data_IF_476170408089
#
_entry.id   IF_476170408089
#
_cell.length_a   1.000
_cell.length_b   1.000
_cell.length_c   1.000
_cell.angle_alpha   90.00
_cell.angle_beta   90.00
_cell.angle_gamma   90.00
#
_symmetry.space_group_name_H-M   'P 1'
#
loop_
_entity.id
_entity.type
_entity.pdbx_description
1 polymer ?
#
# COMPACT_ATOMS: atom_id res chain seq x y z
N UNK A 1 -28.76 3.13 -43.75
CA UNK A 1 -27.24 3.13 -42.24
C UNK A 1 -27.82 4.22 -41.44
N UNK A 2 -28.41 4.16 -40.47
CA UNK A 2 -29.93 5.17 -39.51
C UNK A 2 -28.64 5.92 -38.80
N UNK A 3 -28.61 7.27 -38.42
CA UNK A 3 -27.66 8.02 -38.20
C UNK A 3 -27.48 8.36 -36.82
N UNK A 4 -29.35 7.59 -35.85
CA UNK A 4 -28.96 7.20 -34.66
C UNK A 4 -28.10 6.18 -34.02
N UNK A 5 -27.46 5.14 -34.81
CA UNK A 5 -26.38 4.19 -34.54
C UNK A 5 -25.54 5.03 -34.16
N UNK A 6 -25.00 5.31 -35.31
CA UNK A 6 -23.82 6.35 -35.16
C UNK A 6 -23.22 7.16 -34.23
N UNK A 7 -24.50 7.84 -33.45
CA UNK A 7 -24.05 8.73 -32.66
C UNK A 7 -23.70 8.00 -30.76
N UNK A 8 -24.49 6.89 -30.95
CA UNK A 8 -24.70 5.94 -30.01
C UNK A 8 -23.41 5.17 -29.88
N UNK A 9 -22.51 4.72 -31.17
CA UNK A 9 -21.62 3.96 -30.66
C UNK A 9 -20.33 5.10 -30.49
N UNK A 10 -20.56 5.89 -30.91
CA UNK A 10 -19.20 7.06 -30.59
C UNK A 10 -19.76 7.45 -29.51
N UNK A 11 -20.86 8.19 -28.78
CA UNK A 11 -20.73 7.96 -27.10
C UNK A 11 -20.32 7.05 -26.23
N UNK A 12 -20.73 5.44 -27.09
CA UNK A 12 -19.92 4.36 -26.25
C UNK A 12 -18.53 4.18 -25.91
N UNK A 13 -17.70 5.07 -27.37
CA UNK A 13 -16.52 4.44 -27.67
C UNK A 13 -15.99 5.50 -26.61
N UNK A 14 -16.36 6.62 -26.19
CA UNK A 14 -16.02 8.02 -25.64
C UNK A 14 -16.36 7.61 -24.25
N UNK A 15 -17.25 7.02 -23.78
CA UNK A 15 -17.48 6.18 -22.33
C UNK A 15 -16.74 5.11 -22.14
N UNK A 16 -16.17 4.30 -23.04
CA UNK A 16 -15.55 2.82 -22.99
C UNK A 16 -14.22 3.59 -22.89
N UNK A 17 -13.47 4.28 -23.57
CA UNK A 17 -12.28 5.02 -23.22
C UNK A 17 -11.85 5.84 -22.33
N UNK A 18 -13.57 6.68 -21.06
CA UNK A 18 -13.26 7.14 -20.69
C UNK A 18 -12.70 6.26 -19.17
N UNK A 19 -13.74 5.13 -19.12
CA UNK A 19 -13.37 3.83 -18.04
C UNK A 19 -12.24 3.15 -18.34
N UNK A 20 -11.75 3.18 -19.10
CA UNK A 20 -10.23 2.42 -19.60
C UNK A 20 -9.25 3.23 -19.16
N UNK A 21 -9.57 4.32 -19.43
CA UNK A 21 -8.21 5.62 -18.89
C UNK A 21 -8.37 5.29 -17.04
N UNK A 22 -9.94 5.26 -16.75
CA UNK A 22 -10.40 5.90 -15.72
C UNK A 22 -9.48 4.53 -14.86
N UNK A 23 -9.81 3.03 -15.09
CA UNK A 23 -9.06 2.04 -14.41
C UNK A 23 -7.71 2.01 -14.68
N UNK A 24 -6.94 2.65 -15.25
CA UNK A 24 -5.21 2.46 -14.96
C UNK A 24 -4.60 3.27 -14.31
N UNK A 25 -5.39 4.40 -13.24
CA UNK A 25 -4.92 4.45 -12.13
C UNK A 25 -4.92 3.58 -10.89
N UNK A 26 -4.18 2.43 -10.97
CA UNK A 26 -3.66 2.14 -9.50
C UNK A 26 -3.34 3.39 -9.12
N UNK A 27 -4.01 4.02 -7.72
CA UNK A 27 -3.08 5.37 -7.24
C UNK A 27 -1.74 4.40 -6.61
N UNK A 28 -1.16 4.85 -7.14
CA UNK A 28 0.31 4.34 -6.93
C UNK A 28 0.66 5.58 -5.95
N UNK A 29 0.24 4.54 -4.66
CA UNK A 29 1.16 5.34 -3.63
C UNK A 29 2.56 4.47 -3.25
N UNK A 30 3.52 4.91 -2.66
CA UNK A 30 4.80 4.69 -2.46
C UNK A 30 4.33 3.80 -1.12
N UNK A 31 3.45 4.14 -0.35
CA UNK A 31 3.64 3.33 0.99
C UNK A 31 2.33 3.11 0.95
N UNK A 32 2.23 1.58 1.77
CA UNK A 32 1.11 1.31 1.42
C UNK A 32 1.26 0.02 2.76
N UNK A 33 0.30 -0.15 3.64
CA UNK A 33 -0.11 -0.96 4.51
C UNK A 33 -1.50 -1.34 4.06
N UNK A 34 -1.98 -2.34 3.93
CA UNK A 34 -3.21 -3.12 3.94
C UNK A 34 -3.03 -4.63 4.71
N UNK A 35 -4.00 -4.15 6.02
CA UNK A 35 -4.17 -5.41 6.56
C UNK A 35 -5.54 -6.14 7.20
N UNK A 36 -5.41 -7.32 7.54
CA UNK A 36 -6.77 -7.37 7.75
C UNK A 36 -6.76 -8.54 9.07
N UNK A 37 -7.03 -7.80 10.62
CA UNK A 37 -6.88 -8.55 11.68
C UNK A 37 -8.13 -9.70 11.99
N UNK A 38 -8.00 -11.09 12.49
CA UNK A 38 -8.41 -11.67 13.45
C UNK A 38 -8.11 -11.63 14.64
N UNK A 39 -9.00 -10.91 15.76
CA UNK A 39 -8.77 -11.11 16.75
C UNK A 39 -9.00 -12.42 18.00
N UNK A 40 -10.52 -13.11 17.36
CA UNK A 40 -10.77 -14.44 17.68
C UNK A 40 -9.48 -15.26 17.64
N UNK A 41 -8.19 -14.93 16.20
CA UNK A 41 -7.27 -15.77 15.84
C UNK A 41 -6.22 -15.36 16.81
N UNK A 42 -5.91 -14.17 17.46
CA UNK A 42 -4.89 -13.35 17.51
C UNK A 42 -3.88 -13.10 16.59
N UNK A 43 -4.32 -13.11 15.43
CA UNK A 43 -3.29 -12.85 14.06
C UNK A 43 -4.26 -11.32 13.31
N UNK A 44 -3.22 -11.41 12.43
CA UNK A 44 -3.72 -10.89 11.42
C UNK A 44 -2.61 -10.85 9.89
N UNK A 45 -3.54 -10.71 8.88
CA UNK A 45 -2.24 -10.62 7.62
C UNK A 45 -1.96 -9.42 6.64
N UNK A 46 -1.07 -8.97 6.66
CA UNK A 46 -0.48 -8.05 6.72
C UNK A 46 0.43 -7.76 5.06
N UNK A 47 0.48 -6.23 4.54
CA UNK A 47 1.16 -6.39 3.29
C UNK A 47 1.44 -4.88 3.97
N UNK A 48 2.75 -4.65 3.85
CA UNK A 48 3.54 -3.66 3.93
C UNK A 48 4.64 -3.12 2.46
N UNK A 49 4.28 -2.30 1.69
CA UNK A 49 4.99 -2.00 0.60
C UNK A 49 5.49 -0.68 0.57
N UNK A 50 7.00 -0.43 0.34
CA UNK A 50 7.49 0.84 -0.13
C UNK A 50 7.94 0.57 -1.52
N UNK A 51 7.73 2.27 -2.19
CA UNK A 51 7.77 2.18 -4.14
C UNK A 51 8.89 3.25 -3.84
N UNK A 52 10.16 3.31 -4.52
CA UNK A 52 10.63 4.66 -5.00
C UNK A 52 11.29 4.98 -5.95
N UNK A 53 10.86 6.05 -6.44
CA UNK A 53 11.47 6.29 -8.13
C UNK A 53 12.79 7.55 -8.25
N UNK A 54 13.68 7.07 -8.37
CA UNK A 54 14.92 8.18 -9.30
C UNK A 54 15.01 8.41 -10.57
N UNK A 55 15.23 9.78 -11.24
CA UNK A 55 15.29 9.73 -12.45
C UNK A 55 16.71 10.37 -12.36
N UNK A 56 17.42 10.50 -12.97
CA UNK A 56 18.89 11.08 -13.25
C UNK A 56 18.37 11.51 -14.25
N UNK A 57 18.56 12.83 -14.64
CA UNK A 57 19.03 13.79 -15.58
C UNK A 57 20.52 14.04 -16.15
N UNK A 58 21.25 14.05 -17.51
CA UNK A 58 22.07 14.34 -17.73
C UNK A 58 22.32 14.65 -18.95
N UNK A 59 23.21 15.25 -20.13
CA UNK A 59 23.45 15.66 -21.10
C UNK A 59 23.27 15.11 -21.68
N UNK A 60 23.27 14.71 -23.27
CA UNK A 60 23.19 14.14 -24.50
C UNK A 60 24.50 13.85 -24.89
N UNK A 61 24.94 12.45 -25.32
CA UNK A 61 26.51 12.17 -25.75
C UNK A 61 27.48 12.19 -24.45
N UNK A 62 26.91 12.29 -23.53
CA UNK A 62 27.64 12.13 -22.40
C UNK A 62 28.30 10.50 -21.64
N UNK A 63 28.96 10.20 -20.99
CA UNK A 63 29.54 9.26 -20.90
C UNK A 63 28.31 8.06 -20.27
N UNK A 64 27.35 8.50 -19.32
CA UNK A 64 26.21 8.04 -18.38
C UNK A 64 25.09 8.29 -19.76
N UNK A 65 24.94 8.70 -20.80
CA UNK A 65 24.33 8.99 -21.58
C UNK A 65 24.19 7.29 -22.79
N UNK A 66 25.78 7.39 -22.67
CA UNK A 66 25.87 6.23 -24.07
C UNK A 66 26.16 4.85 -22.95
N UNK A 67 26.37 5.20 -21.69
CA UNK A 67 26.01 4.16 -20.34
C UNK A 67 24.75 3.35 -20.55
N UNK A 68 24.12 4.40 -20.14
CA UNK A 68 22.06 4.09 -20.11
C UNK A 68 21.31 4.29 -21.43
N UNK A 69 21.54 5.12 -22.15
CA UNK A 69 20.59 4.93 -23.83
C UNK A 69 20.45 3.58 -24.12
N UNK A 70 18.90 3.63 -24.25
CA UNK A 70 18.26 2.35 -24.49
C UNK A 70 18.19 0.99 -23.51
N UNK A 71 18.93 0.95 -22.34
CA UNK A 71 19.28 -0.21 -21.62
C UNK A 71 17.91 -0.40 -20.41
N UNK A 72 17.40 -1.50 -20.28
CA UNK A 72 16.33 -1.83 -19.90
C UNK A 72 16.27 -2.83 -19.05
N UNK A 73 16.62 -2.92 -18.06
CA UNK A 73 16.83 -3.73 -17.03
C UNK A 73 15.94 -4.25 -15.93
N UNK A 74 15.62 -5.42 -15.05
CA UNK A 74 15.08 -5.17 -14.19
C UNK A 74 15.96 -6.84 -13.42
N UNK A 75 15.26 -6.46 -11.91
CA UNK A 75 15.71 -7.32 -10.88
C UNK A 75 14.98 -7.41 -10.40
N UNK A 76 14.07 -9.41 -10.37
CA UNK A 76 13.16 -9.13 -9.43
C UNK A 76 12.81 -10.35 -8.93
N UNK A 77 12.13 -10.56 -7.40
CA UNK A 77 12.17 -11.51 -7.06
C UNK A 77 11.36 -12.16 -6.27
N UNK A 78 11.23 -13.55 -5.45
CA UNK A 78 10.15 -13.59 -4.47
C UNK A 78 10.79 -14.50 -3.63
N UNK A 79 10.33 -14.74 -2.01
CA UNK A 79 11.04 -15.51 -1.43
C UNK A 79 9.97 -15.05 -0.03
N UNK A 80 10.66 -16.23 0.81
CA UNK A 80 9.34 -17.02 1.82
C UNK A 80 10.10 -17.19 2.78
N UNK A 81 10.01 -16.85 4.25
CA UNK A 81 10.56 -17.32 5.56
C UNK A 81 10.81 -18.62 5.42
N UNK A 82 10.09 -19.52 4.82
CA UNK A 82 10.17 -21.17 5.22
C UNK A 82 11.16 -21.53 4.74
N UNK A 83 11.84 -20.59 3.70
CA UNK A 83 13.34 -21.02 3.57
C UNK A 83 14.75 -21.04 4.25
N UNK A 84 15.25 -20.83 5.03
CA UNK A 84 15.77 -20.78 6.59
C UNK A 84 16.89 -20.22 5.83
N UNK A 85 17.93 -20.31 4.61
CA UNK A 85 18.84 -19.90 3.77
C UNK A 85 18.68 -18.39 3.21
N UNK A 86 17.42 -18.10 2.89
CA UNK A 86 17.50 -16.83 2.09
C UNK A 86 17.30 -15.34 3.42
N UNK A 87 17.87 -15.07 3.91
CA UNK A 87 17.64 -14.32 4.82
C UNK A 87 16.52 -13.66 5.50
N UNK A 88 15.65 -14.12 5.60
CA UNK A 88 14.49 -13.47 5.28
C UNK A 88 14.11 -13.68 6.98
N UNK A 89 14.37 -14.55 7.35
CA UNK A 89 14.27 -14.72 8.99
C UNK A 89 15.03 -13.81 9.90
N UNK A 90 16.29 -13.43 9.33
CA UNK A 90 17.08 -12.22 10.31
C UNK A 90 16.44 -10.74 10.05
N UNK A 91 15.61 -10.60 8.51
CA UNK A 91 14.76 -9.79 8.75
C UNK A 91 14.02 -9.38 9.53
N UNK A 92 13.04 -10.28 9.81
CA UNK A 92 12.22 -10.65 10.48
C UNK A 92 12.77 -9.97 12.19
N UNK A 93 13.39 -11.09 12.43
CA UNK A 93 14.08 -10.65 13.73
C UNK A 93 14.59 -9.20 13.80
N UNK A 94 15.28 -8.04 12.98
CA UNK A 94 15.25 -7.21 12.88
C UNK A 94 14.42 -6.08 13.18
N UNK A 95 13.28 -6.61 12.22
CA UNK A 95 11.63 -5.85 12.21
C UNK A 95 11.38 -6.08 14.12
N UNK A 96 11.06 -7.34 14.21
CA UNK A 96 10.38 -7.54 15.44
C UNK A 96 11.44 -7.31 17.10
N UNK A 97 12.61 -6.71 16.55
CA UNK A 97 13.32 -6.18 17.67
C UNK A 97 12.83 -4.37 17.52
N UNK A 98 13.15 -3.90 16.46
CA UNK A 98 12.22 -2.89 16.61
C UNK A 98 11.00 -2.55 17.02
N UNK A 99 10.19 -3.24 16.66
CA UNK A 99 8.72 -3.25 17.35
C UNK A 99 8.69 -3.07 18.84
N UNK A 100 9.71 -4.10 19.19
CA UNK A 100 9.96 -4.79 21.09
C UNK A 100 10.50 -3.18 21.84
N UNK A 101 11.24 -3.07 21.05
CA UNK A 101 12.45 -1.68 21.43
C UNK A 101 11.82 -0.31 21.22
N UNK A 102 11.22 0.26 20.19
CA UNK A 102 11.13 1.37 19.70
C UNK A 102 9.36 1.61 20.03
N UNK A 103 8.95 0.53 19.58
CA UNK A 103 7.36 0.82 19.78
C UNK A 103 6.55 0.13 21.39
N UNK A 104 7.67 -0.76 21.77
CA UNK A 104 7.05 -1.58 23.14
C UNK A 104 5.94 -2.92 22.84
N UNK A 105 6.25 -2.84 21.54
CA UNK A 105 4.90 -4.01 21.40
C UNK A 105 5.55 -5.56 21.32
N UNK A 106 4.09 -6.09 21.88
CA UNK A 106 5.05 -7.38 22.22
C UNK A 106 4.39 -8.17 21.19
N UNK A 107 3.90 -7.20 19.95
CA UNK A 107 3.35 -7.89 18.32
C UNK A 107 4.94 -8.33 17.70
N UNK A 108 4.39 -9.72 16.87
CA UNK A 108 5.77 -10.13 16.35
C UNK A 108 5.25 -10.46 14.83
N UNK A 109 6.02 -10.50 13.99
CA UNK A 109 5.90 -10.91 12.83
C UNK A 109 6.51 -12.17 12.04
N UNK A 110 5.91 -13.21 11.61
CA UNK A 110 6.27 -14.39 11.07
C UNK A 110 5.51 -14.51 9.82
N UNK A 111 6.09 -16.04 9.38
CA UNK A 111 5.91 -16.64 8.36
C UNK A 111 5.33 -15.46 6.97
N UNK A 112 6.23 -15.05 6.39
CA UNK A 112 6.17 -13.87 5.68
C UNK A 112 7.20 -14.31 4.11
N UNK A 113 6.16 -13.67 3.22
CA UNK A 113 6.63 -13.57 1.92
C UNK A 113 7.25 -12.14 1.81
N UNK A 114 8.47 -11.98 1.00
CA UNK A 114 8.74 -10.80 0.30
C UNK A 114 9.03 -10.85 -1.00
N UNK A 115 8.68 -9.42 -1.94
CA UNK A 115 8.55 -9.44 -3.16
C UNK A 115 9.27 -7.98 -3.59
N UNK A 116 10.65 -8.32 -4.00
CA UNK A 116 11.32 -7.02 -4.65
C UNK A 116 11.03 -7.03 -5.84
N UNK A 117 11.73 -5.26 -6.72
CA UNK A 117 11.30 -5.26 -7.50
C UNK A 117 12.70 -4.55 -7.71
N UNK A 118 13.47 -4.07 -8.59
CA UNK A 118 14.11 -2.66 -9.17
C UNK A 118 14.36 -2.98 -10.63
N UNK A 119 14.39 -2.02 -11.53
CA UNK A 119 14.01 -2.11 -12.60
C UNK A 119 14.37 -0.43 -13.53
N UNK A 120 15.07 -0.43 -14.00
CA UNK A 120 15.91 1.05 -15.52
C UNK A 120 15.61 0.88 -16.32
N UNK A 121 14.79 2.05 -16.80
CA UNK A 121 14.77 2.92 -18.20
C UNK A 121 15.65 3.81 -18.22
N UNK A 122 16.30 3.23 -19.22
CA UNK A 122 17.36 4.64 -19.81
C UNK A 122 17.05 4.84 -21.35
N UNK A 123 17.57 6.42 -20.82
CA UNK A 123 17.20 6.93 -22.31
C UNK A 123 18.45 8.04 -22.82
N UNK A 124 18.09 9.10 -23.45
CA UNK A 124 19.40 9.61 -23.75
C UNK A 124 19.78 10.58 -23.28
N UNK A 125 19.13 11.44 -22.70
CA UNK A 125 19.05 12.39 -21.69
C UNK A 125 18.67 11.97 -20.26
N UNK A 126 17.97 11.44 -19.84
CA UNK A 126 17.20 10.83 -18.77
C UNK A 126 16.95 9.00 -18.28
N UNK A 127 17.27 8.90 -17.35
CA UNK A 127 17.37 7.63 -17.06
C UNK A 127 15.95 7.54 -15.72
N UNK A 128 14.82 6.62 -15.66
CA UNK A 128 14.11 6.24 -14.13
C UNK A 128 14.71 5.14 -13.82
N UNK A 129 14.86 5.23 -12.50
CA UNK A 129 15.11 3.80 -11.49
C UNK A 129 13.96 3.54 -10.62
N UNK A 130 13.25 2.23 -10.71
CA UNK A 130 12.36 2.36 -9.90
C UNK A 130 12.24 0.98 -9.31
N UNK A 131 12.04 1.16 -7.29
CA UNK A 131 12.38 0.40 -6.58
C UNK A 131 10.83 0.03 -5.93
N UNK A 132 10.77 -1.16 -5.62
CA UNK A 132 9.85 -1.98 -4.83
C UNK A 132 10.04 -3.32 -3.85
N UNK A 133 9.80 -2.55 -2.50
CA UNK A 133 9.52 -3.76 -2.08
C UNK A 133 7.82 -4.13 -1.35
N UNK A 134 7.97 -4.82 -1.02
CA UNK A 134 6.65 -5.63 -0.59
C UNK A 134 6.42 -6.89 0.41
N UNK A 135 6.56 -6.80 1.80
CA UNK A 135 6.75 -7.93 2.59
C UNK A 135 5.30 -8.09 3.61
N UNK A 136 4.72 -9.13 3.42
CA UNK A 136 3.28 -9.73 3.66
C UNK A 136 3.81 -10.89 4.80
N UNK A 137 3.85 -10.35 6.05
CA UNK A 137 4.22 -11.04 7.09
C UNK A 137 2.60 -11.56 7.78
N UNK A 138 2.84 -12.89 8.23
CA UNK A 138 1.53 -13.07 9.08
C UNK A 138 1.91 -12.19 10.72
N UNK A 139 0.90 -11.67 10.76
CA UNK A 139 1.18 -10.53 12.71
C UNK A 139 0.20 -11.49 13.66
N UNK A 140 1.13 -11.76 14.84
CA UNK A 140 0.81 -12.53 15.93
C UNK A 140 1.12 -11.84 17.25
N UNK A 141 0.07 -12.13 18.73
CA UNK A 141 0.62 -11.54 19.24
C UNK A 141 -0.10 -10.49 19.49
N UNK A 142 -1.39 -10.33 19.06
CA UNK A 142 -1.61 -8.81 19.09
C UNK A 142 -2.99 -8.29 19.95
N UNK A 143 -3.06 -9.51 20.64
CA UNK A 143 -4.44 -9.32 21.22
C UNK A 143 -3.60 -8.93 22.95
N UNK A 144 -3.40 -8.48 23.67
CA UNK A 144 -2.67 -6.97 24.99
C UNK A 144 -4.07 -8.22 26.18
N UNK A 145 -5.24 -7.96 26.32
CA UNK A 145 -6.26 -8.60 27.32
C UNK A 145 -7.51 -8.78 26.39
N UNK A 146 -8.10 -10.18 27.08
CA UNK A 146 -9.52 -11.05 26.29
C UNK A 146 -10.15 -10.71 27.50
N UNK A 147 -11.38 -10.53 26.94
CA UNK A 147 -12.42 -11.16 28.67
C UNK A 147 -13.23 -13.15 28.47
N UNK A 148 -12.45 -13.43 27.43
CA UNK A 148 -12.52 -15.04 26.65
C UNK A 148 -13.58 -15.24 25.88
N UNK A 149 -14.84 -14.27 25.80
CA UNK A 149 -15.76 -14.59 24.84
C UNK A 149 -16.36 -13.44 23.79
N UNK A 150 -15.78 -12.12 24.17
CA UNK A 150 -17.11 -11.10 23.33
C UNK A 150 -16.16 -10.03 23.40
N UNK A 151 -15.10 -9.82 23.87
CA UNK A 151 -14.19 -8.45 24.12
C UNK A 151 -12.60 -8.67 23.55
N UNK A 152 -12.24 -7.87 23.02
CA UNK A 152 -10.95 -8.00 23.10
C UNK A 152 -9.75 -6.65 22.92
N UNK A 153 -9.05 -6.57 23.58
CA UNK A 153 -7.61 -5.57 23.54
C UNK A 153 -6.61 -5.77 22.63
N UNK A 154 -6.33 -5.44 21.88
CA UNK A 154 -5.56 -5.31 20.59
C UNK A 154 -4.41 -4.03 20.70
N UNK A 155 -3.23 -4.23 20.67
CA UNK A 155 -1.91 -3.36 20.33
C UNK A 155 -2.26 -3.00 18.75
N UNK A 156 -1.83 -1.79 18.48
CA UNK A 156 -1.89 -1.36 17.08
C UNK A 156 -0.66 -0.89 16.86
N UNK A 157 0.39 -0.94 17.54
CA UNK A 157 1.60 0.51 17.28
C UNK A 157 2.09 -0.51 16.88
N UNK A 158 2.26 -1.81 16.67
CA UNK A 158 2.89 -2.45 15.45
C UNK A 158 2.39 -1.74 13.92
N UNK A 159 1.71 -1.13 13.63
CA UNK A 159 1.35 -0.67 12.47
C UNK A 159 2.71 0.85 11.78
N UNK A 160 3.31 0.98 12.68
CA UNK A 160 4.37 2.08 12.48
C UNK A 160 5.88 1.31 13.07
N UNK A 161 6.76 1.13 11.97
CA UNK A 161 8.30 1.50 12.56
C UNK A 161 8.99 1.46 10.80
N UNK A 162 10.54 1.86 11.17
CA UNK A 162 11.29 2.27 10.51
C UNK A 162 12.74 1.31 10.60
N UNK A 163 13.18 1.38 9.61
CA UNK A 163 14.53 0.36 10.50
C UNK A 163 15.75 1.29 8.88
N UNK A 164 16.99 1.68 9.71
CA UNK A 164 17.75 2.73 9.06
C UNK A 164 18.61 1.41 8.10
N UNK A 165 19.22 -0.01 8.79
CA UNK A 165 19.73 -0.99 8.89
C UNK A 165 20.12 -1.66 7.62
N UNK A 166 20.59 -2.15 6.71
CA UNK A 166 20.29 -3.10 5.55
C UNK A 166 19.88 -4.00 5.77
N UNK A 167 19.17 -4.46 4.93
CA UNK A 167 18.15 -5.77 5.10
C UNK A 167 18.21 -6.98 4.07
N UNK A 168 19.60 -7.37 4.57
CA UNK A 168 20.07 -8.39 3.61
C UNK A 168 19.33 -9.40 3.57
N UNK A 169 18.75 -10.42 2.31
CA UNK A 169 18.35 -11.79 1.90
C UNK A 169 19.16 -12.03 0.73
N UNK A 170 19.57 -13.26 0.62
CA UNK A 170 19.92 -14.04 -0.50
C UNK A 170 18.96 -14.80 -1.05
N UNK A 171 19.36 -14.83 -2.88
CA UNK A 171 18.92 -14.84 -3.86
C UNK A 171 19.79 -15.89 -4.81
N UNK A 172 19.01 -16.65 -5.33
CA UNK A 172 19.84 -17.99 -6.37
C UNK A 172 20.31 -16.81 -7.33
N UNK A 173 19.68 -16.17 -7.74
CA UNK A 173 20.03 -15.32 -8.94
C UNK A 173 20.75 -14.19 -9.16
N UNK A 174 20.67 -13.76 -7.74
CA UNK A 174 21.14 -12.24 -7.51
C UNK A 174 22.16 -12.00 -6.47
N UNK A 175 22.57 -13.38 -5.53
CA UNK A 175 23.70 -13.66 -4.77
C UNK A 175 22.73 -12.46 -3.72
N UNK A 176 23.48 -12.44 -2.37
CA UNK A 176 23.64 -11.53 -1.54
C UNK A 176 22.70 -9.64 -1.71
N UNK A 177 21.52 -9.84 -1.46
CA UNK A 177 20.92 -8.36 -1.55
C UNK A 177 20.30 -7.84 -1.03
N UNK A 178 20.90 -6.08 -0.57
CA UNK A 178 19.96 -5.06 0.26
C UNK A 178 18.76 -4.58 -0.32
N UNK A 179 17.48 -5.15 0.42
CA UNK A 179 16.06 -4.96 0.07
C UNK A 179 15.57 -3.56 0.59
N UNK A 180 16.37 -2.75 1.71
CA UNK A 180 15.96 -1.95 2.21
C UNK A 180 16.38 -0.75 1.30
N UNK A 181 17.45 -0.30 0.65
CA UNK A 181 18.12 0.28 -0.11
C UNK A 181 18.00 0.27 -1.24
N UNK A 182 17.76 1.71 -2.57
CA UNK A 182 17.94 1.54 -3.66
C UNK A 182 19.22 1.06 -4.06
N UNK A 183 20.19 1.40 -3.44
CA UNK A 183 21.50 1.42 -3.86
C UNK A 183 21.90 0.21 -4.68
N UNK A 184 22.12 -0.91 -3.55
CA UNK A 184 21.52 -2.47 -4.12
C UNK A 184 20.69 -2.92 -5.24
N UNK A 185 19.68 -2.49 -5.27
CA UNK A 185 18.79 -2.71 -6.82
C UNK A 185 19.68 -1.93 -8.02
N UNK A 186 20.22 -0.45 -7.48
CA UNK A 186 21.12 0.17 -9.03
C UNK A 186 22.45 -0.96 -8.96
N UNK A 187 22.95 -1.20 -8.22
CA UNK A 187 23.97 -1.97 -8.69
C UNK A 187 23.93 -3.51 -9.32
N UNK A 188 23.12 -4.07 -9.08
CA UNK A 188 22.90 -5.42 -10.06
C UNK A 188 22.49 -4.75 -11.29
N UNK A 189 21.85 -3.03 -11.59
CA UNK A 189 21.65 -2.95 -12.71
C UNK A 189 22.85 -2.27 -13.89
N UNK A 190 23.27 -1.55 -12.66
CA UNK A 190 24.27 -0.44 -13.64
C UNK A 190 25.75 -0.75 -12.10
N UNK A 191 26.34 -1.50 -11.64
CA UNK A 191 27.83 -1.34 -11.41
C UNK A 191 28.47 -0.26 -11.55
N UNK A 192 28.74 -0.42 -12.79
CA UNK A 192 29.91 0.70 -13.09
C UNK A 192 29.27 1.95 -12.81
N UNK A 193 28.11 2.77 -12.81
CA UNK A 193 27.54 3.64 -12.01
C UNK A 193 27.20 3.55 -10.93
N UNK A 194 27.23 2.52 -10.32
CA UNK A 194 26.66 2.69 -8.57
C UNK A 194 28.02 2.89 -7.75
N UNK A 195 29.18 2.85 -7.91
CA UNK A 195 30.53 3.25 -7.15
C UNK A 195 30.40 4.46 -7.76
N UNK A 196 30.13 5.04 -8.72
CA UNK A 196 30.62 6.57 -9.19
C UNK A 196 29.46 7.46 -8.00
N UNK A 197 28.46 6.79 -8.03
CA UNK A 197 27.20 7.76 -7.21
C UNK A 197 27.46 7.67 -5.97
N UNK A 198 27.79 6.69 -5.31
CA UNK A 198 28.17 6.54 -3.77
C UNK A 198 29.44 7.75 -3.24
N UNK A 199 30.13 8.04 -4.11
CA UNK A 199 30.83 8.90 -3.52
C UNK A 199 30.06 10.75 -4.14
N UNK A 200 29.22 10.72 -4.31
CA UNK A 200 28.40 11.87 -4.63
C UNK A 200 27.24 12.41 -3.39
N UNK A 201 26.51 13.45 -3.56
CA UNK A 201 25.50 13.93 -3.31
C UNK A 201 24.44 13.43 -3.47
N UNK A 202 24.22 12.02 -4.58
CA UNK A 202 23.48 11.31 -4.13
C UNK A 202 23.20 9.87 -3.67
N UNK A 203 24.40 9.80 -2.89
CA UNK A 203 24.59 8.53 -1.44
C UNK A 203 22.83 8.91 -0.93
N UNK A 204 23.20 9.86 -0.44
CA UNK A 204 21.83 10.04 0.60
C UNK A 204 20.68 9.50 -0.18
N UNK A 205 20.04 9.82 -1.21
CA UNK A 205 18.55 9.48 -1.61
C UNK A 205 19.39 7.99 -1.99
N UNK A 206 20.11 7.15 -2.64
CA UNK A 206 20.38 5.87 -2.61
C UNK A 206 20.16 5.36 -1.44
N UNK A 207 20.75 5.84 -0.58
CA UNK A 207 21.00 4.72 0.97
C UNK A 207 19.51 5.76 1.97
N UNK A 208 18.78 6.36 1.02
CA UNK A 208 17.40 6.37 2.15
C UNK A 208 16.21 5.17 2.29
N UNK A 209 16.05 4.56 3.26
CA UNK A 209 15.45 3.35 3.43
C UNK A 209 14.32 2.81 2.49
N UNK A 210 13.60 2.11 2.43
CA UNK A 210 12.45 1.71 1.74
C UNK A 210 11.60 0.96 2.60
N UNK A 211 11.67 0.54 3.68
CA UNK A 211 10.91 0.27 5.37
C UNK A 211 10.77 1.35 5.91
N UNK A 212 10.40 2.07 5.48
CA UNK A 212 10.40 3.23 6.40
C UNK A 212 8.41 3.38 6.63
N UNK A 213 7.86 3.03 7.37
CA UNK A 213 6.46 2.79 7.61
C UNK A 213 5.64 3.55 8.67
N UNK A 214 6.50 4.94 9.34
CA UNK A 214 6.47 5.62 10.50
C UNK A 214 4.73 6.38 10.21
N UNK A 215 4.76 6.84 8.97
CA UNK A 215 3.59 7.58 8.79
C UNK A 215 2.53 7.49 9.18
N UNK A 216 2.41 5.86 9.17
CA UNK A 216 1.04 4.81 9.78
C UNK A 216 1.09 5.16 11.27
N UNK A 217 2.05 5.48 11.84
CA UNK A 217 2.23 5.89 13.72
C UNK A 217 1.05 7.04 13.76
N UNK A 218 0.40 7.52 12.87
CA UNK A 218 -0.18 8.39 13.34
C UNK A 218 -1.54 8.04 14.12
N UNK A 219 -2.07 9.07 14.98
CA UNK A 219 -3.30 9.38 15.64
C UNK A 219 -4.07 8.42 14.97
N UNK A 220 -4.74 7.39 15.66
CA UNK A 220 -5.71 6.61 14.65
C UNK A 220 -7.02 7.60 14.71
N UNK A 221 -7.14 8.08 16.02
CA UNK A 221 -8.14 9.55 15.33
C UNK A 221 -7.92 10.33 14.38
N UNK A 222 -6.53 10.13 13.41
CA UNK A 222 -6.58 10.84 12.31
C UNK A 222 -7.07 9.96 11.12
N UNK A 223 -6.88 8.61 11.72
CA UNK A 223 -7.69 7.23 10.38
C UNK A 223 -9.48 7.94 9.97
N UNK A 224 -9.14 7.43 8.92
CA UNK A 224 -11.32 7.76 8.25
C UNK A 224 -11.54 6.23 9.19
N UNK A 225 -12.98 6.80 9.83
CA UNK A 225 -13.72 5.44 10.45
C UNK A 225 -14.52 4.68 9.49
N UNK A 226 -14.76 3.13 8.92
CA UNK A 226 -15.71 3.06 8.79
C UNK A 226 -16.22 1.80 9.43
N UNK A 227 -17.67 1.88 9.62
CA UNK A 227 -18.33 0.35 10.20
C UNK A 227 -18.98 -0.63 9.04
N UNK A 228 -18.81 -1.60 8.96
CA UNK A 228 -19.06 -2.18 8.03
C UNK A 228 -20.12 -3.28 9.02
N UNK A 229 -21.48 -3.09 9.40
CA UNK A 229 -22.20 -4.03 10.36
C UNK A 229 -22.82 -5.61 9.11
N UNK A 230 -22.11 -5.79 8.01
CA UNK A 230 -22.96 -6.76 6.91
C UNK A 230 -21.77 -7.74 6.74
N UNK A 231 -20.50 -6.99 6.49
CA UNK A 231 -19.62 -7.92 5.98
C UNK A 231 -19.29 -7.91 4.08
N UNK A 232 -20.18 -6.96 4.16
CA UNK A 232 -20.14 -6.97 2.77
C UNK A 232 -18.75 -6.69 1.70
N UNK A 233 -18.16 -4.92 2.73
CA UNK A 233 -16.96 -4.25 2.15
C UNK A 233 -15.54 -5.37 2.18
N UNK A 234 -15.60 -6.05 3.45
CA UNK A 234 -14.64 -6.69 3.53
C UNK A 234 -14.35 -7.35 2.34
N UNK A 235 -14.97 -8.31 1.34
CA UNK A 235 -15.08 -9.24 0.74
C UNK A 235 -14.65 -8.59 -0.40
N UNK A 236 -15.26 -7.20 -0.77
CA UNK A 236 -14.70 -6.32 -2.00
C UNK A 236 -13.15 -5.58 -1.71
N UNK A 237 -12.66 -5.83 -0.56
CA UNK A 237 -11.17 -5.06 -0.38
C UNK A 237 -10.13 -5.45 -0.97
N UNK A 238 -10.31 -6.72 -1.41
CA UNK A 238 -9.25 -7.79 -2.28
C UNK A 238 -8.07 -8.15 -1.78
N UNK A 239 -7.60 -7.74 -0.05
CA UNK A 239 -6.93 -8.14 0.60
C UNK A 239 -7.46 -9.11 1.90
N UNK A 240 -8.09 -10.37 1.47
CA UNK A 240 -7.91 -11.64 2.06
C UNK A 240 -8.51 -11.67 3.71
N UNK A 241 -9.83 -10.26 3.86
CA UNK A 241 -10.55 -10.47 4.90
C UNK A 241 -11.68 -11.61 4.36
N UNK A 242 -11.37 -13.25 4.96
CA UNK A 242 -12.87 -14.52 4.68
C UNK A 242 -13.74 -13.58 5.81
N UNK A 243 -14.86 -13.06 5.79
CA UNK A 243 -15.68 -13.29 7.17
C UNK A 243 -16.17 -14.50 7.63
N UNK A 244 -15.74 -15.74 7.11
CA UNK A 244 -15.86 -16.74 7.48
C UNK A 244 -14.08 -17.28 8.41
N UNK A 245 -13.15 -16.44 8.11
CA UNK A 245 -12.30 -17.01 8.76
C UNK A 245 -11.72 -16.17 10.50
N UNK A 246 -12.32 -14.87 10.00
CA UNK A 246 -12.05 -13.62 11.22
C UNK A 246 -12.43 -13.67 12.35
N UNK A 247 -13.81 -14.68 12.39
CA UNK A 247 -15.22 -15.38 13.19
C UNK A 247 -15.71 -14.00 13.38
N UNK A 248 -15.58 -12.77 12.95
CA UNK A 248 -16.80 -11.42 13.31
C UNK A 248 -17.79 -11.37 11.60
N UNK A 249 -18.84 -10.96 12.17
CA UNK A 249 -20.09 -11.07 10.91
C UNK A 249 -19.48 -9.34 10.61
N UNK A 250 -19.09 -8.43 11.53
CA UNK A 250 -18.90 -6.96 11.49
C UNK A 250 -18.02 -6.59 11.47
N UNK A 251 -17.54 -5.62 10.50
CA UNK A 251 -16.20 -5.19 10.50
C UNK A 251 -16.15 -3.53 10.55
N UNK A 252 -14.59 -3.25 11.88
CA UNK A 252 -13.92 -1.69 11.52
C UNK A 252 -12.71 -1.58 10.29
N UNK A 253 -13.21 -0.51 9.65
CA UNK A 253 -12.17 -0.32 8.41
C UNK A 253 -11.67 1.24 8.92
N UNK A 254 -10.48 1.09 9.24
CA UNK A 254 -9.46 2.40 9.58
C UNK A 254 -9.02 2.58 7.98
N UNK A 255 -9.07 3.74 7.47
CA UNK A 255 -8.05 4.33 6.27
C UNK A 255 -7.35 5.60 6.64
N UNK A 256 -6.42 5.47 5.38
CA UNK A 256 -5.47 6.67 5.63
C UNK A 256 -5.07 6.85 4.34
N UNK A 257 -4.95 8.32 3.85
CA UNK A 257 -4.12 8.24 2.54
C UNK A 257 -4.99 9.26 1.31
N UNK A 258 -6.20 9.45 1.97
CA UNK A 258 -7.40 10.18 1.25
C UNK A 258 -6.98 11.88 0.87
N UNK A 259 -6.06 12.55 1.78
CA UNK A 259 -6.32 13.95 2.21
C UNK A 259 -7.36 14.48 2.95
N UNK A 260 -7.59 14.37 3.76
CA UNK A 260 -9.10 15.46 4.58
C UNK A 260 -8.49 16.44 5.12
N UNK A 261 -9.45 17.60 5.84
CA UNK A 261 -9.08 18.36 7.23
C UNK A 261 -8.54 17.84 8.15
N UNK A 262 -8.97 16.43 8.40
CA UNK A 262 -8.65 15.76 9.78
C UNK A 262 -7.34 15.17 9.82
N UNK A 263 -6.77 14.00 8.10
CA UNK A 263 -5.32 13.98 8.19
C UNK A 263 -4.41 14.94 7.73
N UNK A 264 -4.76 16.03 7.43
CA UNK A 264 -3.96 16.99 6.50
C UNK A 264 -3.77 16.47 4.86
N UNK A 265 -2.75 17.16 4.53
CA UNK A 265 -2.25 17.16 3.22
C UNK A 265 -1.14 15.96 2.95
N UNK A 266 -1.43 14.60 2.35
CA UNK A 266 0.17 14.00 2.01
C UNK A 266 0.17 14.56 0.81
N UNK A 267 1.60 15.10 1.02
CA UNK A 267 2.08 15.43 -0.46
C UNK A 267 3.35 14.23 -0.90
N UNK A 268 3.52 14.20 -1.92
CA UNK A 268 4.88 13.57 -2.57
C UNK A 268 5.98 14.12 -1.87
N UNK A 269 6.75 13.46 -1.20
CA UNK A 269 7.91 13.74 -0.72
C UNK A 269 9.46 13.41 -2.33
N UNK A 270 9.56 14.85 -2.63
CA UNK A 270 10.38 15.26 -3.37
C UNK A 270 12.19 14.81 -2.75
N UNK A 271 12.99 14.78 -3.81
CA UNK A 271 14.30 14.90 -3.36
C UNK A 271 15.34 15.09 -5.00
N UNK A 272 15.58 16.47 -4.78
CA UNK A 272 16.57 17.12 -6.14
C UNK A 272 17.90 17.13 -5.39
N UNK A 273 18.54 16.86 -6.19
CA UNK A 273 20.36 16.47 -5.98
C UNK A 273 21.35 16.58 -6.99
N UNK A 274 22.26 17.52 -7.23
CA UNK A 274 23.01 17.69 -8.35
C UNK A 274 24.58 17.13 -8.06
N UNK A 275 25.27 16.20 -8.70
CA UNK A 275 26.50 15.85 -8.86
C UNK A 275 27.43 15.94 -10.07
N UNK A 276 28.87 16.18 -9.77
CA UNK A 276 29.13 15.98 -11.16
C UNK A 276 30.42 14.33 -11.28
N UNK A 277 29.69 14.00 -11.80
CA UNK A 277 29.91 12.08 -12.39
C UNK A 277 30.90 11.87 -13.97
N UNK A 278 32.32 11.89 -13.61
CA UNK A 278 32.96 11.59 -15.21
C UNK A 278 32.90 13.15 -15.93
N UNK A 279 33.26 14.24 -14.96
CA UNK A 279 33.02 15.67 -15.19
C UNK A 279 32.03 16.03 -16.33
N UNK A 280 30.52 15.64 -15.86
CA UNK A 280 29.64 15.49 -16.52
C UNK A 280 28.10 16.02 -15.67
N UNK A 281 27.76 16.94 -15.22
CA UNK A 281 26.57 17.69 -14.25
C UNK A 281 25.84 16.54 -14.69
N UNK A 282 24.98 15.91 -13.40
CA UNK A 282 24.19 15.15 -13.62
C UNK A 282 23.00 16.08 -12.60
N UNK A 283 21.72 15.98 -12.50
CA UNK A 283 20.76 15.97 -11.70
C UNK A 283 19.97 14.74 -11.73
N UNK A 284 19.90 14.58 -9.93
CA UNK A 284 18.41 13.59 -9.56
C UNK A 284 17.55 14.21 -9.17
N UNK A 285 16.26 13.48 -9.02
CA UNK A 285 15.53 13.64 -8.56
C UNK A 285 14.10 12.70 -8.37
N UNK A 286 14.49 12.42 -7.00
CA UNK A 286 13.38 11.12 -6.62
C UNK A 286 11.91 11.83 -5.92
N UNK A 287 11.61 10.83 -6.01
CA UNK A 287 9.67 10.55 -5.90
C UNK A 287 9.62 9.26 -4.51
N UNK A 288 9.08 9.81 -3.70
CA UNK A 288 8.00 9.12 -2.98
C UNK A 288 6.60 9.73 -3.16
N UNK A 289 5.61 9.00 -3.68
CA UNK A 289 3.90 8.91 -3.55
C UNK A 289 3.74 9.03 -1.72
N UNK A 290 2.69 9.81 -1.74
CA UNK A 290 1.74 9.59 -0.47
C UNK A 290 1.58 7.96 0.68
N UNK A 291 1.79 8.04 1.63
CA UNK A 291 1.12 7.08 2.05
C UNK A 291 -0.04 7.07 1.75
N UNK A 292 -0.50 5.24 1.61
CA UNK A 292 -2.41 4.95 1.88
C UNK A 292 -1.78 3.56 2.71
N UNK A 293 -3.31 3.52 3.56
CA UNK A 293 -3.54 2.55 4.57
C UNK A 293 -4.91 2.41 4.89
N UNK A 294 -4.95 1.04 4.94
CA UNK A 294 -6.03 0.45 5.30
C UNK A 294 -6.22 -0.91 6.29
N UNK A 295 -6.55 -0.64 7.55
CA UNK A 295 -6.89 -1.83 8.34
C UNK A 295 -8.41 -1.96 8.10
N UNK A 296 -8.30 -3.43 8.51
CA UNK A 296 -9.73 -4.24 8.57
C UNK A 296 -9.51 -4.82 9.71
N UNK A 297 -10.27 -4.84 10.80
CA UNK A 297 -10.79 -5.43 12.63
C UNK A 297 -12.06 -5.95 12.24
N UNK A 298 -11.68 -7.70 12.85
CA UNK A 298 -13.20 -8.05 12.58
C UNK A 298 -13.43 -7.80 14.05
N UNK A 299 -15.07 -7.34 13.99
CA UNK A 299 -15.37 -6.90 15.32
C UNK A 299 -15.72 -5.13 15.20
N UNK A 300 -16.76 -4.64 15.83
CA UNK A 300 -16.64 -3.53 15.94
C UNK A 300 -15.60 -2.88 16.85
N UNK A 301 -14.72 -1.84 16.31
CA UNK A 301 -13.52 -1.25 17.25
C UNK A 301 -13.72 0.14 17.17
N UNK A 302 -13.41 0.23 18.98
CA UNK A 302 -12.87 1.76 19.28
C UNK A 302 -11.78 2.07 20.24
N UNK A 303 -10.80 2.99 19.20
CA UNK A 303 -9.35 3.34 19.66
C UNK A 303 -9.67 3.97 21.43
N UNK A 304 -8.61 3.40 22.09
CA UNK A 304 -8.24 3.88 23.55
C UNK A 304 -6.82 4.03 23.08
N UNK A 305 -6.61 5.13 24.50
CA UNK A 305 -5.12 5.23 24.25
C UNK A 305 -4.44 5.27 25.91
N UNK A 306 -3.49 4.70 25.81
CA UNK A 306 -2.77 4.46 27.24
C UNK A 306 -1.34 5.16 27.13
N UNK A 307 -1.12 6.16 27.59
CA UNK A 307 0.35 7.33 27.40
C UNK A 307 0.40 7.25 26.14
N UNK A 308 1.48 7.62 25.50
CA UNK A 308 1.63 6.95 23.63
C UNK A 308 1.43 6.10 22.66
N UNK A 309 0.69 5.07 23.60
CA UNK A 309 0.03 3.38 22.83
C UNK A 309 -0.71 3.65 22.11
N UNK A 310 -1.32 3.03 21.37
CA UNK A 310 -2.73 3.08 20.81
C UNK A 310 -3.29 1.58 20.81
N UNK A 311 -4.53 1.71 21.54
CA UNK A 311 -5.25 0.16 21.43
C UNK A 311 -6.22 0.16 20.43
N UNK A 312 -6.50 -0.90 20.09
CA UNK A 312 -8.13 -0.95 20.02
C UNK A 312 -9.29 -2.23 20.95
N UNK A 313 -9.84 -1.69 21.74
CA UNK A 313 -11.15 -2.50 22.76
C UNK A 313 -12.16 -3.06 20.92
N UNK A 314 -12.04 -3.77 21.02
CA UNK A 314 -13.20 -5.14 19.98
C UNK A 314 -13.36 -5.50 20.88
N UNK A 315 -14.97 -5.34 20.34
CA UNK A 315 -16.33 -6.01 20.00
C UNK A 315 -17.03 -7.31 18.96
N UNK A 316 -17.49 -8.52 19.49
CA UNK A 316 -18.01 -9.13 18.22
C UNK A 316 -19.28 -8.84 17.51
N UNK A 317 -19.84 -7.51 18.80
CA UNK A 317 -21.31 -6.90 18.40
C UNK A 317 -21.33 -5.39 17.92
N UNK A 318 -22.19 -5.24 17.39
CA UNK A 318 -22.52 -3.90 16.63
C UNK A 318 -22.85 -2.93 17.92
N UNK A 319 -21.95 -1.88 18.55
CA UNK A 319 -23.30 -1.05 19.42
C UNK A 319 -24.39 -0.61 18.93
N UNK A 320 -25.39 -0.58 20.20
CA UNK A 320 -27.23 0.41 19.96
C UNK A 320 -26.68 0.96 19.62
N UNK A 321 -27.32 1.72 18.28
CA UNK A 321 -27.65 3.03 18.16
C UNK A 321 -26.87 3.61 17.04
N UNK A 322 -25.81 2.67 16.34
CA UNK A 322 -25.13 3.26 14.97
C UNK A 322 -25.48 2.79 14.26
N UNK A 323 -25.40 4.02 12.91
CA UNK A 323 -25.61 4.31 12.28
C UNK A 323 -25.30 3.71 10.74
N UNK A 324 -25.34 2.87 10.39
CA UNK A 324 -24.23 1.74 9.77
C UNK A 324 -23.83 2.48 8.51
N UNK A 325 -22.50 2.43 7.55
CA UNK A 325 -22.28 2.66 6.19
C UNK A 325 -23.44 2.27 5.10
N UNK A 326 -24.17 1.20 5.58
CA UNK A 326 -25.26 0.95 4.90
C UNK A 326 -26.17 1.82 5.79
N UNK A 327 -26.05 3.28 5.45
CA UNK A 327 -27.21 4.15 6.02
C UNK A 327 -28.39 3.96 5.19
N UNK A 328 -29.45 3.50 5.92
CA UNK A 328 -30.53 2.59 5.66
C UNK A 328 -31.04 3.24 4.31
N UNK A 329 -31.09 2.95 2.98
CA UNK A 329 -31.60 3.40 1.96
C UNK A 329 -32.68 3.21 2.16
N UNK A 330 -33.69 4.47 2.70
CA UNK A 330 -34.72 4.19 2.90
C UNK A 330 -35.84 3.20 2.05
N UNK A 331 -36.16 1.89 2.40
CA UNK A 331 -37.16 1.44 1.83
C UNK A 331 -37.95 2.58 0.84
N UNK A 332 -38.52 3.71 1.20
CA UNK A 332 -39.21 4.72 0.38
C UNK A 332 -38.08 4.82 -0.87
N UNK A 333 -36.77 4.99 -0.66
CA UNK A 333 -36.27 5.40 -2.05
C UNK A 333 -36.56 4.36 -2.91
N UNK A 334 -35.84 3.10 -2.85
CA UNK A 334 -36.08 1.52 -3.36
C UNK A 334 -37.88 1.67 -4.05
N UNK A 335 -38.77 2.06 -3.11
CA UNK A 335 -40.55 2.25 -3.76
C UNK A 335 -40.17 3.83 -4.66
N UNK A 336 -39.64 4.73 -4.56
CA UNK A 336 -39.75 5.46 -5.52
C UNK A 336 -38.59 5.07 -6.64
N UNK A 337 -37.55 4.64 -6.86
CA UNK A 337 -36.85 4.20 -8.20
C UNK A 337 -37.76 2.60 -8.67
N UNK A 338 -38.53 1.77 -7.94
CA UNK A 338 -39.38 0.64 -8.22
C UNK A 338 -40.80 1.18 -9.29
N UNK A 339 -40.86 2.39 -8.46
CA UNK A 339 -42.65 3.04 -9.17
C UNK A 339 -41.83 3.79 -10.39
N UNK A 340 -40.76 4.54 -10.42
CA UNK A 340 -40.12 5.28 -11.81
C UNK A 340 -39.77 4.12 -12.82
N UNK A 341 -38.99 3.57 -12.71
CA UNK A 341 -39.14 2.23 -13.44
C UNK A 341 -39.98 1.22 -14.33
N UNK A 342 -41.29 1.15 -13.01
CA UNK A 342 -42.59 0.81 -13.52
C UNK A 342 -43.13 1.61 -14.79
N UNK A 343 -42.83 3.51 -14.28
CA UNK A 343 -43.59 4.28 -14.93
C UNK A 343 -42.89 4.46 -16.50
N UNK A 344 -41.72 4.24 -16.50
CA UNK A 344 -41.24 4.39 -17.76
C UNK A 344 -41.05 3.06 -18.32
N UNK A 345 -41.38 2.04 -18.28
CA UNK A 345 -41.75 0.96 -18.59
C UNK A 345 -43.33 0.86 -19.05
N UNK A 346 -43.94 1.71 -18.74
CA UNK A 346 -45.50 1.94 -18.76
C UNK A 346 -45.46 2.83 -20.26
N UNK A 347 -44.78 4.36 -19.94
CA UNK A 347 -44.34 5.05 -21.32
C UNK A 347 -43.70 4.21 -22.37
N UNK A 348 -42.85 3.80 -22.03
CA UNK A 348 -42.30 2.87 -23.26
C UNK A 348 -43.36 1.84 -24.01
N UNK A 349 -43.56 1.18 -23.53
CA UNK A 349 -45.26 0.21 -23.87
C UNK A 349 -46.02 1.35 -24.59
N UNK A 350 -46.61 2.10 -23.97
CA UNK A 350 -47.75 3.16 -24.73
C UNK A 350 -46.39 3.47 -25.67
N UNK A 351 -45.77 4.35 -25.99
CA UNK A 351 -45.22 4.47 -27.38
C UNK A 351 -44.79 3.49 -28.01
N UNK A 352 -44.29 2.80 -27.92
CA UNK A 352 -44.42 1.12 -28.82
C UNK A 352 -45.43 1.16 -29.53
N UNK A 353 -46.76 1.12 -28.88
CA UNK A 353 -47.81 0.64 -29.77
C UNK A 353 -48.74 1.96 -30.26
N UNK A 354 -47.98 3.32 -30.64
CA UNK A 354 -47.75 3.84 -31.63
C UNK A 354 -46.47 3.62 -32.67
#
# INVERSE_FOLDING_TARGET
>A
MNPLKLSASILMTILLTLVIFGCIFNQAFAIQLETSIAPSLNEAIASFKGDKIITLKYPENSTISQLLNGKKDSTSFTINSSDPNNGLNQVLSIINNVLLREKQSNVQFENTTLVYRASLNGGLTSSTVSYQVELRPVIINLVTSSNGTDSSILDLDWRSFSTDEPLYVNTTQYGRVDVNHPISGFEKLVPELATKIMNTSFAETFNEPLFDFEEFGVSMENWHFLFDATGAQAGASGFGFDVGVGGSKIISIYSLGESSFREGTHTVKETDSSATIDNVNVNLHSLIAPPSGQMQIGGFSKIQKSGDNEFAFVTNDAPEGLVTSSGSFPITVFLIFGVMMAAVAVLVLVKARK
#
